data_IF_039729640950
#
_entry.id   IF_039729640950
#
_cell.length_a   1.000
_cell.length_b   1.000
_cell.length_c   1.000
_cell.angle_alpha   90.00
_cell.angle_beta   90.00
_cell.angle_gamma   90.00
#
_symmetry.space_group_name_H-M   'P 1'
#
loop_
_entity.id
_entity.type
_entity.pdbx_description
1 polymer ?
#
# COMPACT_ATOMS: atom_id res chain seq x y z
N UNK A 1 -0.46 -8.13 -18.03
CA UNK A 1 -1.71 -8.72 -16.73
C UNK A 1 -2.06 -7.40 -16.47
N UNK A 2 -3.52 -7.62 -16.70
CA UNK A 2 -4.27 -6.48 -16.08
C UNK A 2 -4.92 -6.39 -14.28
N UNK A 3 -4.75 -5.35 -13.69
CA UNK A 3 -5.20 -5.72 -12.43
C UNK A 3 -5.89 -5.10 -12.03
N UNK A 4 -7.84 -6.00 -11.74
CA UNK A 4 -8.38 -5.53 -11.13
C UNK A 4 -8.93 -4.58 -10.42
N UNK A 5 -9.50 -3.62 -10.36
CA UNK A 5 -9.89 -2.94 -9.16
C UNK A 5 -10.77 -3.67 -8.15
N UNK A 6 -10.70 -3.35 -6.68
CA UNK A 6 -12.05 -3.17 -5.80
C UNK A 6 -13.23 -3.53 -6.44
N UNK A 7 -13.80 -2.57 -7.29
CA UNK A 7 -14.77 -2.94 -7.38
C UNK A 7 -15.18 -1.13 -8.48
N UNK A 8 -16.27 -1.39 -8.93
CA UNK A 8 -16.88 -0.26 -9.27
C UNK A 8 -17.92 0.26 -8.35
N UNK A 9 -17.79 2.02 -8.52
CA UNK A 9 -18.71 2.81 -6.99
C UNK A 9 -20.07 1.64 -7.44
N UNK A 10 -20.67 1.98 -6.13
CA UNK A 10 -21.82 1.13 -5.32
C UNK A 10 -22.69 2.05 -4.39
N UNK A 11 -24.12 1.59 -3.74
CA UNK A 11 -24.15 2.65 -2.98
C UNK A 11 -23.53 2.29 -1.34
N UNK A 12 -23.32 1.48 -1.59
CA UNK A 12 -22.65 0.84 -0.57
C UNK A 12 -21.02 -0.27 -0.51
N UNK A 13 -19.85 1.09 0.23
CA UNK A 13 -18.63 0.38 -0.26
C UNK A 13 -17.99 -0.82 0.83
N UNK A 14 -18.90 -1.17 1.71
CA UNK A 14 -18.36 -2.29 2.62
C UNK A 14 -18.90 -3.40 1.87
N UNK A 15 -20.00 -3.51 1.77
CA UNK A 15 -20.38 -4.45 0.92
C UNK A 15 -19.82 -4.47 -0.23
N UNK A 16 -19.37 -4.20 -1.35
CA UNK A 16 -18.30 -3.88 -1.97
C UNK A 16 -16.71 -4.58 -1.65
N UNK A 17 -16.13 -4.48 -0.99
CA UNK A 17 -15.30 -4.99 0.28
C UNK A 17 -15.22 -6.50 0.40
N UNK A 18 -16.52 -7.06 1.16
CA UNK A 18 -17.20 -8.06 1.47
C UNK A 18 -16.67 -9.34 -0.38
N UNK A 19 -17.97 -8.41 -0.90
CA UNK A 19 -18.22 -9.51 -2.48
C UNK A 19 -16.83 -9.45 -2.61
N UNK A 20 -15.72 -8.67 -2.25
CA UNK A 20 -14.31 -8.78 -3.23
C UNK A 20 -13.51 -9.62 -2.71
N UNK A 21 -13.87 -9.54 -0.87
CA UNK A 21 -13.01 -10.80 -0.23
C UNK A 21 -13.83 -12.13 -0.56
N UNK A 22 -14.85 -12.48 -0.55
CA UNK A 22 -15.71 -13.66 -1.20
C UNK A 22 -15.19 -14.14 -2.64
N UNK A 23 -15.58 -13.06 -3.70
CA UNK A 23 -14.97 -13.73 -4.71
C UNK A 23 -13.34 -13.77 -4.42
N UNK A 24 -12.56 -13.43 -3.75
CA UNK A 24 -10.72 -13.94 -4.20
C UNK A 24 -10.76 -15.29 -3.77
N UNK A 25 -11.35 -15.09 -2.35
CA UNK A 25 -11.47 -16.38 -1.41
C UNK A 25 -11.81 -18.06 -2.21
N UNK A 26 -12.66 -17.36 -3.17
CA UNK A 26 -13.71 -18.72 -4.02
C UNK A 26 -12.28 -19.05 -4.92
N UNK A 27 -11.47 -18.26 -5.31
CA UNK A 27 -11.01 -18.44 -6.87
C UNK A 27 -9.39 -19.80 -6.45
N UNK A 28 -9.16 -20.46 -7.35
CA UNK A 28 -8.36 -21.81 -7.27
C UNK A 28 -7.41 -21.07 -6.97
N UNK A 29 -6.90 -21.96 -6.01
CA UNK A 29 -5.60 -21.57 -4.63
C UNK A 29 -4.45 -21.13 -5.45
N UNK A 30 -4.08 -21.51 -7.53
CA UNK A 30 -3.34 -21.03 -8.16
C UNK A 30 -3.40 -19.57 -8.85
N UNK A 31 -4.58 -19.26 -9.21
CA UNK A 31 -5.22 -17.86 -9.46
C UNK A 31 -4.89 -17.26 -8.12
N UNK A 32 -5.56 -17.03 -7.03
CA UNK A 32 -5.21 -16.40 -5.95
C UNK A 32 -3.84 -16.03 -6.02
N UNK A 33 -2.73 -17.06 -6.09
CA UNK A 33 -0.94 -16.60 -6.07
C UNK A 33 -0.63 -15.76 -6.60
N UNK A 34 -1.72 -15.15 -7.60
CA UNK A 34 -1.04 -14.34 -8.87
C UNK A 34 -2.16 -12.83 -8.76
N UNK A 35 -2.64 -12.99 -8.02
CA UNK A 35 -3.92 -11.49 -8.04
C UNK A 35 -3.18 -10.60 -7.54
N UNK A 36 -3.16 -9.41 -7.70
CA UNK A 36 -2.62 -8.04 -7.47
C UNK A 36 -4.24 -7.76 -7.56
N UNK A 37 -3.74 -6.33 -6.27
CA UNK A 37 -4.74 -5.30 -5.95
C UNK A 37 -4.44 -4.08 -6.20
N UNK A 38 -5.62 -3.61 -6.96
CA UNK A 38 -4.97 -1.78 -7.31
C UNK A 38 -6.08 -0.74 -6.71
N UNK A 39 -5.52 -0.19 -5.81
CA UNK A 39 -6.69 1.11 -5.41
C UNK A 39 -6.76 2.13 -6.67
N UNK A 40 -8.01 2.74 -7.24
CA UNK A 40 -8.32 3.47 -8.52
C UNK A 40 -8.25 4.55 -7.25
N UNK A 41 -7.57 6.02 -7.77
CA UNK A 41 -8.16 7.31 -7.07
C UNK A 41 -8.96 7.70 -7.15
N UNK A 42 -10.40 6.93 -7.63
CA UNK A 42 -11.29 7.48 -7.94
C UNK A 42 -12.83 6.74 -6.83
N UNK A 43 -12.72 5.65 -6.33
CA UNK A 43 -13.88 4.99 -5.98
C UNK A 43 -13.85 4.43 -4.80
N UNK A 44 -12.38 4.33 -4.22
CA UNK A 44 -12.55 3.79 -2.72
C UNK A 44 -11.42 4.72 -1.91
N UNK A 45 -12.16 4.93 -0.37
CA UNK A 45 -11.10 5.30 0.46
C UNK A 45 -9.82 4.15 0.57
N UNK A 46 -8.90 4.72 0.62
CA UNK A 46 -7.02 4.26 0.50
C UNK A 46 -7.90 3.25 1.59
N UNK A 47 -7.56 3.71 2.98
CA UNK A 47 -7.85 3.12 4.04
C UNK A 47 -8.48 1.47 3.96
N UNK A 48 -9.49 1.83 3.54
CA UNK A 48 -10.43 0.62 3.76
C UNK A 48 -10.54 -0.33 2.20
N UNK A 49 -9.49 0.46 1.21
CA UNK A 49 -8.84 -0.66 0.14
C UNK A 49 -7.85 -1.61 0.46
N UNK A 50 -6.85 -0.81 1.13
CA UNK A 50 -5.95 -1.54 1.43
C UNK A 50 -6.32 -2.24 2.76
N UNK A 51 -7.41 -2.25 3.74
CA UNK A 51 -8.06 -3.51 4.70
C UNK A 51 -8.99 -4.60 4.08
N UNK A 52 -9.44 -3.84 3.22
CA UNK A 52 -9.86 -5.35 2.09
C UNK A 52 -8.59 -6.39 1.44
N UNK A 53 -7.81 -5.62 0.78
CA UNK A 53 -6.67 -6.25 -0.15
C UNK A 53 -6.02 -7.19 1.27
N UNK A 54 -5.63 -6.72 2.31
CA UNK A 54 -4.97 -7.46 3.17
C UNK A 54 -5.80 -8.30 3.66
N UNK A 55 -7.08 -8.55 3.81
CA UNK A 55 -8.02 -9.70 4.40
C UNK A 55 -8.14 -10.73 3.25
N UNK A 56 -7.75 -10.55 2.23
CA UNK A 56 -7.50 -11.33 0.63
C UNK A 56 -6.30 -12.29 1.26
N UNK A 57 -5.29 -11.59 1.53
CA UNK A 57 -3.70 -12.32 1.85
C UNK A 57 -3.67 -13.26 2.54
N UNK A 58 -3.03 -14.45 2.07
CA UNK A 58 -3.29 -15.53 2.77
C UNK A 58 -1.94 -15.80 4.15
N UNK A 59 -2.91 -16.75 5.03
CA UNK A 59 -2.06 -16.59 6.37
C UNK A 59 -0.80 -16.85 5.67
N UNK A 60 -0.03 -16.57 7.09
CA UNK A 60 1.72 -16.87 6.78
C UNK A 60 2.77 -16.23 5.58
N UNK A 61 1.88 -15.60 4.90
CA UNK A 61 2.15 -14.72 3.74
C UNK A 61 2.24 -13.43 4.00
N UNK A 62 3.63 -12.49 3.82
CA UNK A 62 3.80 -10.93 4.18
C UNK A 62 2.92 -10.27 2.87
N UNK A 63 2.27 -9.40 2.62
CA UNK A 63 1.79 -8.74 1.59
C UNK A 63 2.79 -7.69 0.96
N UNK A 64 2.62 -7.47 0.05
CA UNK A 64 3.54 -6.80 -0.86
C UNK A 64 2.22 -5.52 -1.26
N UNK A 65 3.02 -4.45 -0.87
CA UNK A 65 2.08 -3.11 -1.12
C UNK A 65 3.66 -2.41 -2.39
N UNK A 66 2.96 -1.08 -3.11
CA UNK A 66 3.14 -0.49 -4.22
C UNK A 66 2.96 1.42 -3.52
N UNK A 67 3.93 2.13 -3.52
CA UNK A 67 3.82 3.10 -3.13
C UNK A 67 4.46 3.76 -3.66
N UNK A 68 3.66 4.91 -4.61
CA UNK A 68 4.39 6.02 -5.42
C UNK A 68 3.91 7.51 -5.03
N UNK A 69 4.30 8.88 -5.45
CA UNK A 69 3.94 9.50 -5.42
C UNK A 69 3.61 10.53 -6.58
N UNK A 70 2.83 11.36 -6.83
CA UNK A 70 2.00 11.99 -8.15
C UNK A 70 3.51 12.89 -8.52
N UNK A 71 4.22 13.44 -9.50
CA UNK A 71 4.72 14.25 -10.17
C UNK A 71 3.95 15.57 -9.60
N UNK A 72 2.76 15.40 -9.45
CA UNK A 72 1.79 16.97 -9.29
C UNK A 72 0.24 16.76 -9.18
N UNK A 73 -0.62 18.25 -8.84
CA UNK A 73 -1.70 17.61 -8.69
C UNK A 73 -2.47 17.41 -9.94
N UNK A 74 -1.79 18.52 -11.19
CA UNK A 74 -2.18 18.20 -12.57
C UNK A 74 -1.80 17.12 -13.52
N UNK A 75 -1.00 15.92 -12.57
CA UNK A 75 -0.65 14.80 -13.33
C UNK A 75 -0.52 13.94 -12.15
N UNK A 76 -1.46 13.10 -11.73
CA UNK A 76 -1.94 12.36 -10.30
C UNK A 76 -1.45 10.89 -10.38
N UNK A 77 -0.73 10.74 -11.83
CA UNK A 77 -0.76 9.24 -12.57
C UNK A 77 0.88 9.15 -13.13
N UNK A 78 1.72 10.09 -12.73
CA UNK A 78 2.96 10.01 -13.21
C UNK A 78 3.61 9.81 -12.21
N UNK A 79 4.63 8.53 -12.05
CA UNK A 79 5.35 9.10 -10.61
C UNK A 79 6.57 9.91 -10.20
N UNK A 80 6.68 10.51 -9.15
CA UNK A 80 7.45 11.46 -8.86
C UNK A 80 9.24 10.99 -8.70
N UNK A 81 9.79 11.39 -8.78
CA UNK A 81 11.52 11.55 -8.62
C UNK A 81 11.44 10.65 -7.48
N UNK A 82 11.22 11.09 -6.18
CA UNK A 82 11.00 10.72 -5.26
C UNK A 82 9.81 10.08 -4.46
N UNK A 83 9.48 9.80 -3.28
CA UNK A 83 8.40 9.70 -2.54
C UNK A 83 8.14 10.77 -1.41
N UNK A 84 7.16 11.30 -1.44
CA UNK A 84 6.81 12.44 -0.47
C UNK A 84 6.24 11.53 0.79
N UNK A 85 7.19 12.22 1.69
CA UNK A 85 6.83 11.89 3.17
C UNK A 85 5.78 11.67 3.67
N UNK A 86 5.03 12.96 3.54
CA UNK A 86 3.11 12.83 3.75
C UNK A 86 2.28 11.81 3.14
N UNK A 87 2.58 11.09 1.73
CA UNK A 87 2.38 9.80 1.08
C UNK A 87 2.60 8.76 2.14
N UNK A 88 3.91 8.38 2.84
CA UNK A 88 4.35 7.03 3.38
C UNK A 88 3.80 7.51 4.52
N UNK A 89 3.59 9.08 5.29
CA UNK A 89 3.16 8.91 6.59
C UNK A 89 1.26 8.38 6.39
N UNK A 90 0.71 9.16 5.42
CA UNK A 90 -0.58 8.02 5.26
C UNK A 90 -0.94 6.75 5.36
N UNK A 91 0.26 6.54 4.41
CA UNK A 91 0.14 4.57 4.43
C UNK A 91 0.63 4.22 5.36
N UNK A 92 1.56 4.49 6.56
CA UNK A 92 1.78 4.02 7.48
C UNK A 92 0.98 4.08 8.86
N UNK A 93 0.31 5.14 8.73
CA UNK A 93 -0.90 5.28 9.61
C UNK A 93 -2.43 4.44 9.24
N UNK A 94 -1.98 4.16 8.23
CA UNK A 94 -3.33 3.21 7.39
C UNK A 94 -3.27 1.31 7.99
N UNK A 95 -1.58 1.28 7.61
CA UNK A 95 -1.13 0.16 8.36
C UNK A 95 -1.13 0.15 9.83
N UNK A 96 -0.93 1.03 10.31
CA UNK A 96 -0.66 0.92 11.98
C UNK A 96 -1.69 0.29 12.77
N UNK A 97 -3.13 0.25 12.72
CA UNK A 97 -4.60 -0.38 13.61
C UNK A 97 -4.35 -1.81 12.74
N UNK A 98 -3.80 -2.45 11.25
CA UNK A 98 -4.23 -3.59 11.25
C UNK A 98 -3.08 -4.31 11.25
N UNK A 99 -2.06 -3.82 12.38
CA UNK A 99 -1.30 -5.06 12.95
C UNK A 99 -0.88 -6.31 12.06
N UNK A 100 -0.67 -5.25 10.78
CA UNK A 100 0.11 -6.68 10.08
C UNK A 100 1.34 -6.30 9.02
N UNK A 101 2.43 -7.41 9.70
CA UNK A 101 3.74 -6.83 8.65
C UNK A 101 3.15 -6.59 6.76
N UNK A 102 4.03 -6.04 6.39
CA UNK A 102 4.06 -5.48 4.89
C UNK A 102 5.06 -5.26 4.27
N UNK A 103 5.50 -6.01 2.96
CA UNK A 103 6.67 -5.57 2.14
C UNK A 103 6.10 -4.61 1.57
N UNK A 104 6.76 -2.86 1.64
CA UNK A 104 6.16 -1.41 0.51
C UNK A 104 7.41 -1.56 -0.34
N UNK A 105 6.77 -1.33 -1.67
CA UNK A 105 7.81 -1.20 -2.86
C UNK A 105 7.47 0.28 -3.14
N UNK A 106 9.29 1.15 -3.44
CA UNK A 106 8.95 2.67 -3.71
C UNK A 106 9.06 2.45 -5.02
N UNK A 107 7.52 2.93 -5.54
CA UNK A 107 7.44 2.96 -7.15
C UNK A 107 7.65 4.80 -7.46
N UNK A 108 9.04 4.98 -7.56
CA UNK A 108 9.65 6.29 -7.86
C UNK A 108 10.97 6.27 -8.88
N UNK A 109 11.17 7.27 -9.50
CA UNK A 109 11.79 7.22 -10.69
C UNK A 109 13.45 7.73 -10.49
N UNK A 110 13.91 7.72 -9.51
CA UNK A 110 14.89 8.12 -8.53
C UNK A 110 15.65 6.74 -8.03
N UNK A 111 14.43 5.49 -7.83
CA UNK A 111 14.77 4.72 -7.43
C UNK A 111 15.75 4.67 -6.14
N UNK A 112 16.50 3.67 -6.04
CA UNK A 112 17.66 3.54 -4.31
C UNK A 112 17.77 5.75 -3.62
N UNK A 113 17.77 6.38 -4.69
CA UNK A 113 17.76 7.72 -4.60
C UNK A 113 16.22 8.01 -3.47
N UNK A 114 15.75 7.83 -3.85
CA UNK A 114 14.08 8.14 -3.18
C UNK A 114 14.37 7.25 -2.01
N UNK A 115 14.76 5.98 -1.95
CA UNK A 115 14.54 5.52 -0.52
C UNK A 115 15.15 6.15 0.43
N UNK A 116 16.57 6.28 -0.28
CA UNK A 116 17.88 7.05 0.74
C UNK A 116 17.38 8.35 1.18
N UNK A 117 16.84 9.34 0.35
CA UNK A 117 16.36 10.65 1.00
C UNK A 117 14.63 10.56 1.46
N UNK A 118 13.94 9.53 1.92
CA UNK A 118 12.77 9.11 2.30
C UNK A 118 13.51 8.66 3.95
N UNK A 119 14.15 7.47 4.21
CA UNK A 119 15.10 7.04 5.26
C UNK A 119 16.17 8.36 6.17
N UNK A 120 16.47 9.30 5.31
CA UNK A 120 16.93 10.01 5.54
C UNK A 120 16.45 11.23 6.44
N UNK A 121 14.79 11.81 5.92
CA UNK A 121 13.77 12.28 6.39
C UNK A 121 13.23 11.70 7.78
N UNK A 122 12.97 10.06 7.56
CA UNK A 122 12.83 9.54 8.94
C UNK A 122 13.16 9.03 9.87
N UNK A 123 14.44 9.57 9.81
CA UNK A 123 15.42 9.35 10.63
C UNK A 123 15.40 10.30 12.21
N UNK A 124 15.28 9.35 12.90
CA UNK A 124 14.97 9.74 14.37
C UNK A 124 14.00 10.61 14.60
N UNK A 125 12.47 10.07 13.44
CA UNK A 125 11.41 10.30 14.16
C UNK A 125 10.51 9.08 14.51
N UNK A 126 9.95 9.79 15.61
CA UNK A 126 9.24 8.55 16.80
C UNK A 126 8.35 8.01 16.10
N UNK A 127 8.28 6.55 15.89
CA UNK A 127 7.47 6.07 15.22
C UNK A 127 7.86 4.73 14.30
N UNK A 128 9.94 5.55 14.05
CA UNK A 128 9.76 4.72 12.51
C UNK A 128 11.27 4.30 13.05
N UNK A 129 12.08 3.72 12.74
CA UNK A 129 13.48 2.78 12.55
C UNK A 129 13.90 2.40 11.36
N UNK A 130 14.77 3.14 10.93
CA UNK A 130 15.63 3.38 9.82
C UNK A 130 16.88 2.52 10.09
N UNK A 131 16.93 1.61 9.22
CA UNK A 131 18.32 0.61 9.67
C UNK A 131 19.18 0.80 7.92
N UNK A 132 20.30 0.60 8.18
CA UNK A 132 21.88 1.11 7.80
C UNK A 132 21.71 1.06 5.92
N UNK A 133 20.58 -0.38 5.86
CA UNK A 133 20.58 -1.25 4.56
C UNK A 133 19.64 -0.52 3.54
N UNK A 134 19.00 0.47 4.34
CA UNK A 134 18.02 1.16 3.50
C UNK A 134 16.51 0.60 3.73
N UNK A 135 16.38 -0.18 4.56
CA UNK A 135 15.04 -0.73 5.38
C UNK A 135 14.76 0.21 5.95
N UNK A 136 13.22 0.71 5.88
CA UNK A 136 12.44 1.14 6.67
C UNK A 136 11.42 0.74 7.88
N UNK A 137 11.61 0.52 9.21
CA UNK A 137 10.39 -0.02 10.08
C UNK A 137 9.37 0.67 10.44
N UNK A 138 8.21 -0.20 10.34
CA UNK A 138 7.50 1.10 11.66
C UNK A 138 7.17 0.38 13.00
N UNK A 139 7.96 1.49 13.96
CA UNK A 139 7.89 0.73 15.14
C UNK A 139 6.51 1.15 15.97
N UNK A 140 5.72 0.58 17.21
CA UNK A 140 5.54 1.37 17.67
C UNK A 140 5.81 2.68 18.59
N UNK A 141 4.81 3.84 18.53
CA UNK A 141 5.52 5.12 19.36
C UNK A 141 5.41 4.82 20.39
N UNK A 142 6.67 4.59 21.55
CA UNK A 142 6.63 4.63 23.16
C UNK A 142 6.26 5.41 23.14
#
# INVERSE_FOLDING_TARGET
MRVPPIGARGPDPARAVDRFVDVVTRLEPAVRRLLAVENDDVSFDPAHALEAALATWPPGRTPKLHLSSPVSAGSPRDHADGIRPEDFDRLAAALRPLGRDCDVLLEAKAKDRALKALAAHLAGRPGYRVHRTGEIELVDAG
#
